data_IF_760008842657
#
_entry.id   IF_760008842657
#
_cell.length_a   1.000
_cell.length_b   1.000
_cell.length_c   1.000
_cell.angle_alpha   90.00
_cell.angle_beta   90.00
_cell.angle_gamma   90.00
#
_symmetry.space_group_name_H-M   'P 1'
#
loop_
_entity.id
_entity.type
_entity.pdbx_description
1 polymer ?
#
# COMPACT_ATOMS: atom_id res chain seq x y z
N UNK A 1 -23.24 17.13 16.35
CA UNK A 1 -21.96 16.43 16.47
C UNK A 1 -22.43 15.41 15.38
N UNK A 2 -20.93 14.25 15.06
CA UNK A 2 -21.47 13.14 14.07
C UNK A 2 -22.66 12.19 13.53
N UNK A 3 -23.32 12.00 14.72
CA UNK A 3 -24.75 11.34 14.61
C UNK A 3 -25.62 11.90 13.68
N UNK A 4 -25.43 13.66 14.16
CA UNK A 4 -26.96 14.34 13.49
C UNK A 4 -26.86 14.25 11.96
N UNK A 5 -24.99 14.56 11.76
CA UNK A 5 -24.24 14.65 10.54
C UNK A 5 -24.77 13.46 9.41
N UNK A 6 -24.85 11.95 9.99
CA UNK A 6 -24.98 11.06 9.47
C UNK A 6 -26.03 10.75 9.32
N UNK A 7 -27.12 11.34 9.99
CA UNK A 7 -28.72 10.96 9.77
C UNK A 7 -28.73 12.28 9.16
N UNK A 8 -28.67 13.03 9.05
CA UNK A 8 -28.44 14.44 7.54
C UNK A 8 -28.26 13.88 6.22
N UNK A 9 -27.48 12.78 6.12
CA UNK A 9 -27.01 12.38 4.98
C UNK A 9 -28.16 10.98 4.58
N UNK A 10 -29.18 11.26 4.52
CA UNK A 10 -30.29 10.24 4.45
C UNK A 10 -29.91 9.47 3.56
N UNK A 11 -28.75 8.58 3.92
CA UNK A 11 -28.46 7.49 3.47
C UNK A 11 -30.00 6.24 3.53
N UNK A 12 -29.80 5.74 2.27
CA UNK A 12 -31.18 4.33 2.21
C UNK A 12 -30.26 3.27 2.64
N UNK A 13 -28.93 3.32 1.84
CA UNK A 13 -28.11 1.75 2.74
C UNK A 13 -26.78 2.46 3.15
N UNK A 14 -26.70 1.55 4.02
CA UNK A 14 -25.25 1.30 4.73
C UNK A 14 -24.19 -0.03 4.92
N UNK A 15 -23.18 0.54 4.57
CA UNK A 15 -22.05 -0.98 4.46
C UNK A 15 -21.28 -0.65 5.23
N UNK A 16 -21.36 -1.97 6.40
CA UNK A 16 -20.32 -2.08 7.60
C UNK A 16 -19.55 -3.23 7.31
N UNK A 17 -18.06 -2.72 6.57
CA UNK A 17 -17.31 -3.53 5.90
C UNK A 17 -16.07 -4.11 7.22
N UNK A 18 -16.08 -3.31 8.33
CA UNK A 18 -15.39 -3.58 9.36
C UNK A 18 -16.01 -4.61 10.41
N UNK A 19 -17.09 -5.03 10.72
CA UNK A 19 -18.28 -5.49 11.70
C UNK A 19 -18.18 -4.95 13.09
N UNK A 20 -17.22 -4.33 13.09
CA UNK A 20 -16.53 -4.08 14.48
C UNK A 20 -17.97 -3.55 15.60
N UNK A 21 -17.70 -3.49 16.70
CA UNK A 21 -19.02 -3.06 17.83
C UNK A 21 -19.63 -1.77 17.70
N UNK A 22 -18.51 -1.08 17.40
CA UNK A 22 -18.71 0.92 17.25
C UNK A 22 -19.46 1.17 15.62
N UNK A 23 -18.61 0.45 13.88
CA UNK A 23 -19.10 0.33 13.25
C UNK A 23 -20.27 0.24 13.11
N UNK A 24 -20.76 -1.47 13.91
CA UNK A 24 -22.17 -1.72 14.03
C UNK A 24 -23.29 -0.76 14.39
N UNK A 25 -22.85 0.06 15.68
CA UNK A 25 -23.69 0.99 16.15
C UNK A 25 -23.71 2.14 15.22
N UNK A 26 -22.55 2.61 14.90
CA UNK A 26 -23.35 3.78 14.06
C UNK A 26 -23.94 3.45 13.23
N UNK A 27 -23.91 2.19 11.89
CA UNK A 27 -24.82 1.71 11.23
C UNK A 27 -26.46 1.99 11.86
N UNK A 28 -26.59 1.50 12.92
CA UNK A 28 -27.92 1.13 13.40
C UNK A 28 -28.33 2.53 13.72
N UNK A 29 -27.12 3.47 14.33
CA UNK A 29 -27.42 4.61 14.74
C UNK A 29 -28.13 5.58 13.16
N UNK A 30 -27.64 5.28 11.99
CA UNK A 30 -27.91 6.32 11.05
C UNK A 30 -28.99 6.36 9.93
N UNK A 31 -29.89 5.77 10.59
CA UNK A 31 -31.27 5.82 10.31
C UNK A 31 -31.69 5.63 8.93
N UNK A 32 -30.86 4.62 7.98
CA UNK A 32 -30.71 3.88 6.98
C UNK A 32 -31.49 2.49 6.50
N UNK A 33 -32.52 2.68 6.30
CA UNK A 33 -33.31 1.37 5.52
C UNK A 33 -33.23 0.03 5.09
N UNK A 34 -31.73 0.07 4.68
CA UNK A 34 -30.87 -1.12 4.72
C UNK A 34 -29.56 -0.93 4.89
N UNK A 35 -28.97 -2.28 5.86
CA UNK A 35 -27.62 -2.19 7.08
C UNK A 35 -26.93 -3.42 6.65
N UNK A 36 -26.12 -3.88 5.78
CA UNK A 36 -25.53 -4.35 5.66
C UNK A 36 -23.93 -4.54 6.06
N UNK A 37 -23.48 -6.01 6.85
CA UNK A 37 -22.26 -5.87 7.56
C UNK A 37 -22.04 -7.45 8.10
N UNK A 38 -20.93 -7.62 8.51
CA UNK A 38 -20.72 -9.38 8.59
C UNK A 38 -21.41 -9.82 9.48
N UNK A 39 -22.12 -11.35 9.35
CA UNK A 39 -22.64 -12.05 10.21
C UNK A 39 -21.36 -12.12 11.66
N UNK A 40 -21.91 -12.55 12.54
CA UNK A 40 -21.64 -12.63 14.00
C UNK A 40 -22.61 -13.10 15.20
N UNK A 41 -21.96 -13.24 16.48
CA UNK A 41 -23.07 -13.74 17.44
C UNK A 41 -23.79 -12.12 17.87
N UNK A 42 -23.84 -11.29 17.40
CA UNK A 42 -24.78 -10.03 17.42
C UNK A 42 -25.33 -8.84 15.98
N UNK A 43 -24.63 -9.36 15.09
CA UNK A 43 -24.87 -8.88 13.91
C UNK A 43 -26.70 -8.11 13.60
N UNK A 44 -27.30 -8.84 13.96
CA UNK A 44 -28.72 -8.69 14.28
C UNK A 44 -29.30 -7.58 14.69
N UNK A 45 -28.57 -7.44 15.86
CA UNK A 45 -28.59 -5.54 16.50
C UNK A 45 -28.43 -4.64 15.45
N UNK A 46 -27.36 -4.79 14.41
CA UNK A 46 -26.59 -3.94 13.76
C UNK A 46 -27.34 -3.50 12.51
N UNK A 47 -27.55 -4.80 12.07
CA UNK A 47 -27.71 -5.29 10.30
C UNK A 47 -29.41 -5.29 10.42
N UNK A 48 -29.57 -5.58 9.54
CA UNK A 48 -31.14 -6.25 8.96
C UNK A 48 -30.60 -7.31 7.21
N UNK A 49 -29.91 -6.75 7.11
CA UNK A 49 -29.28 -7.91 5.66
C UNK A 49 -27.60 -8.26 6.20
N UNK A 50 -27.19 -8.93 7.10
CA UNK A 50 -25.94 -9.86 7.82
C UNK A 50 -25.43 -10.49 6.01
N UNK A 51 -24.43 -10.35 6.02
CA UNK A 51 -23.35 -11.40 5.14
C UNK A 51 -22.29 -12.03 5.36
N UNK A 52 -22.56 -12.92 5.52
CA UNK A 52 -20.94 -14.34 5.88
C UNK A 52 -20.08 -13.51 5.48
N UNK A 53 -19.00 -13.49 5.73
CA UNK A 53 -17.30 -13.12 5.00
C UNK A 53 -16.62 -14.34 5.10
N UNK A 54 -15.97 -14.45 4.03
CA UNK A 54 -15.51 -15.59 3.80
C UNK A 54 -13.95 -14.96 4.48
N UNK A 55 -13.30 -15.32 5.72
CA UNK A 55 -12.58 -14.75 5.95
C UNK A 55 -10.70 -15.40 5.79
N UNK A 56 -10.79 -16.33 5.18
CA UNK A 56 -9.70 -16.89 4.31
C UNK A 56 -9.22 -16.87 2.87
N UNK A 57 -10.79 -15.85 2.20
CA UNK A 57 -9.91 -14.86 1.27
C UNK A 57 -9.29 -13.83 1.15
N UNK A 58 -8.98 -13.48 0.20
CA UNK A 58 -8.15 -12.02 0.26
C UNK A 58 -9.75 -11.02 0.63
N UNK A 59 -8.76 -9.76 1.47
CA UNK A 59 -9.77 -8.69 1.76
C UNK A 59 -10.74 -8.36 0.92
N UNK A 60 -10.31 -8.25 -0.06
CA UNK A 60 -10.83 -7.50 -1.26
C UNK A 60 -12.08 -8.03 -1.63
N UNK A 61 -11.83 -9.43 -2.13
CA UNK A 61 -12.93 -10.41 -2.42
C UNK A 61 -13.86 -10.61 -1.56
N UNK A 62 -13.36 -11.05 0.00
CA UNK A 62 -14.56 -10.85 1.27
C UNK A 62 -15.45 -9.73 1.20
N UNK A 63 -14.69 -8.40 1.39
CA UNK A 63 -15.73 -7.42 0.94
C UNK A 63 -16.52 -7.01 -0.24
N UNK A 64 -15.56 -7.99 -1.64
CA UNK A 64 -16.65 -7.87 -2.52
C UNK A 64 -18.18 -8.28 -2.18
N UNK A 65 -17.91 -9.56 -1.77
CA UNK A 65 -19.36 -11.02 -1.29
C UNK A 65 -20.13 -9.89 -0.43
N UNK A 66 -20.14 -8.40 0.27
CA UNK A 66 -21.23 -7.99 0.91
C UNK A 66 -21.19 -7.12 -0.28
N UNK A 67 -20.78 -5.88 -1.40
CA UNK A 67 -21.34 -5.54 -2.55
C UNK A 67 -22.29 -6.01 -3.43
N UNK A 68 -21.76 -7.43 -4.03
CA UNK A 68 -22.71 -7.82 -4.66
C UNK A 68 -23.97 -8.39 -5.02
N UNK A 69 -24.60 -7.56 -3.59
CA UNK A 69 -26.26 -7.62 -3.26
C UNK A 69 -26.44 -6.51 -3.65
N UNK A 70 -25.65 -5.48 -4.07
CA UNK A 70 -25.88 -3.83 -4.39
C UNK A 70 -25.52 -3.39 -5.67
N UNK A 71 -24.65 -4.14 -6.52
CA UNK A 71 -23.62 -4.09 -8.05
C UNK A 71 -23.94 -5.33 -8.78
N UNK A 72 -25.10 -5.35 -9.43
CA UNK A 72 -25.24 -6.47 -10.74
C UNK A 72 -24.13 -6.43 -11.46
N UNK A 73 -23.16 -7.34 -11.14
CA UNK A 73 -21.86 -7.29 -12.33
C UNK A 73 -20.63 -7.42 -11.20
N UNK A 74 -19.72 -8.32 -11.84
CA UNK A 74 -18.69 -8.87 -11.44
C UNK A 74 -17.78 -7.22 -11.13
N UNK A 75 -17.28 -7.52 -9.55
CA UNK A 75 -16.18 -6.22 -9.15
C UNK A 75 -15.13 -5.95 -10.23
N UNK A 76 -14.80 -4.99 -10.89
CA UNK A 76 -13.72 -4.84 -11.53
C UNK A 76 -12.16 -5.39 -11.47
N UNK A 77 -11.91 -6.43 -11.89
CA UNK A 77 -10.87 -7.31 -11.17
C UNK A 77 -9.32 -5.82 -11.23
N UNK A 78 -9.82 -4.98 -11.72
CA UNK A 78 -8.69 -4.30 -12.15
C UNK A 78 -8.67 -2.91 -11.73
N UNK A 79 -8.17 -2.17 -10.90
CA UNK A 79 -8.15 -0.70 -10.47
C UNK A 79 -8.05 0.16 -11.30
N UNK A 80 -9.58 1.16 -10.55
CA UNK A 80 -9.30 2.09 -11.97
C UNK A 80 -8.65 2.82 -11.64
N UNK A 81 -8.67 3.92 -13.11
CA UNK A 81 -7.50 4.91 -13.46
C UNK A 81 -7.69 5.87 -12.84
N UNK A 82 -6.57 6.48 -11.73
CA UNK A 82 -7.17 7.93 -10.89
C UNK A 82 -6.75 9.08 -11.96
N UNK A 83 -8.09 9.64 -12.08
CA UNK A 83 -7.64 11.20 -12.32
C UNK A 83 -7.70 12.31 -11.60
N UNK A 84 -6.16 12.60 -11.76
CA UNK A 84 -5.82 13.69 -10.93
C UNK A 84 -5.90 14.99 -11.46
N UNK A 85 -5.82 16.02 -10.56
CA UNK A 85 -6.46 17.63 -10.83
C UNK A 85 -4.57 17.99 -11.40
N UNK A 86 -4.52 18.87 -11.78
CA UNK A 86 -3.47 19.62 -12.51
C UNK A 86 -2.63 20.07 -10.98
N UNK A 87 -3.41 20.94 -10.05
CA UNK A 87 -2.68 21.30 -8.84
C UNK A 87 -2.16 20.04 -8.23
N UNK A 88 -2.25 19.23 -8.32
CA UNK A 88 -1.72 17.74 -7.46
C UNK A 88 -0.47 17.17 -8.12
N UNK A 89 -0.90 17.58 -9.46
CA UNK A 89 0.60 17.16 -10.59
C UNK A 89 1.51 18.43 -10.42
N UNK A 90 1.34 19.39 -10.16
CA UNK A 90 2.46 20.46 -10.05
C UNK A 90 2.94 20.70 -8.71
N UNK A 91 2.26 20.47 -7.69
CA UNK A 91 2.58 19.86 -6.19
C UNK A 91 3.76 18.91 -6.32
N UNK A 92 3.62 17.51 -6.72
CA UNK A 92 4.67 16.46 -7.04
C UNK A 92 5.85 17.09 -7.70
N UNK A 93 5.67 17.62 -9.04
CA UNK A 93 6.71 17.85 -10.01
C UNK A 93 7.91 18.94 -9.43
N UNK A 94 6.88 20.00 -8.64
CA UNK A 94 7.33 20.96 -7.55
C UNK A 94 8.78 20.38 -6.48
N UNK A 95 8.03 19.67 -5.96
CA UNK A 95 8.76 18.59 -4.74
C UNK A 95 9.90 18.22 -5.72
N UNK A 96 9.78 17.02 -6.70
CA UNK A 96 10.64 16.32 -7.00
C UNK A 96 11.81 17.40 -7.76
N UNK A 97 11.78 18.52 -7.98
CA UNK A 97 12.59 19.54 -8.71
C UNK A 97 13.31 20.45 -7.44
N UNK A 98 12.63 20.99 -6.22
CA UNK A 98 12.97 21.16 -5.35
C UNK A 98 14.14 20.11 -4.77
N UNK A 99 14.09 19.13 -5.00
CA UNK A 99 14.72 17.75 -4.10
C UNK A 99 15.88 17.57 -5.61
N UNK A 100 16.01 18.15 -6.72
CA UNK A 100 17.04 17.91 -7.82
C UNK A 100 16.63 16.13 -8.54
N UNK A 101 16.07 15.67 -7.66
CA UNK A 101 15.51 14.40 -8.11
C UNK A 101 15.05 14.43 -9.82
N UNK A 102 16.48 14.36 -10.69
CA UNK A 102 16.03 14.31 -12.43
C UNK A 102 16.68 12.95 -13.02
N UNK A 103 16.74 11.95 -12.12
CA UNK A 103 17.13 10.24 -12.12
C UNK A 103 15.94 9.62 -12.10
N UNK A 104 15.84 8.31 -13.00
CA UNK A 104 14.48 7.95 -12.04
C UNK A 104 14.30 6.79 -10.69
N UNK A 105 13.67 7.15 -9.95
CA UNK A 105 13.58 7.12 -8.74
C UNK A 105 12.56 5.97 -8.32
N UNK A 106 12.88 5.63 -6.77
CA UNK A 106 12.29 4.48 -6.17
C UNK A 106 11.43 5.56 -4.73
N UNK A 107 10.11 4.49 -4.63
CA UNK A 107 9.64 5.07 -3.66
C UNK A 107 9.58 4.07 -2.30
N UNK A 108 10.32 4.25 -1.33
CA UNK A 108 10.39 3.31 -0.29
C UNK A 108 9.25 3.87 1.14
N UNK A 109 8.51 2.79 1.41
CA UNK A 109 7.88 2.63 2.61
C UNK A 109 8.53 1.60 4.01
N UNK A 110 9.23 2.48 4.64
CA UNK A 110 9.72 1.55 5.77
C UNK A 110 8.87 1.40 6.72
N UNK A 111 7.83 2.10 6.96
CA UNK A 111 7.00 1.97 8.25
C UNK A 111 5.83 1.03 7.83
N UNK A 112 4.95 0.91 9.18
CA UNK A 112 4.14 -0.23 8.92
C UNK A 112 3.32 0.31 10.29
N UNK A 113 2.04 -0.51 10.80
CA UNK A 113 0.91 -0.12 11.72
C UNK A 113 1.31 -0.68 12.76
N UNK A 114 2.28 -1.96 12.82
CA UNK A 114 2.85 -2.50 13.94
C UNK A 114 4.14 -2.66 13.64
N UNK A 115 5.05 -3.43 14.88
CA UNK A 115 6.29 -3.24 14.96
C UNK A 115 6.69 -4.86 13.90
N UNK A 116 6.18 -5.65 14.89
CA UNK A 116 6.24 -7.07 13.81
C UNK A 116 5.86 -7.48 12.39
N UNK A 117 5.52 -6.15 11.76
CA UNK A 117 5.68 -5.22 10.22
C UNK A 117 6.76 -4.93 9.57
N UNK A 118 7.50 -4.56 10.67
CA UNK A 118 8.86 -3.66 10.27
C UNK A 118 9.85 -4.22 9.78
N UNK A 119 10.06 -4.12 8.98
CA UNK A 119 11.64 -4.88 8.53
C UNK A 119 12.90 -3.84 8.84
N UNK A 120 14.12 -4.50 9.30
CA UNK A 120 14.95 -3.78 10.04
C UNK A 120 15.85 -2.32 9.41
N UNK A 121 15.63 -1.61 10.34
CA UNK A 121 16.53 0.06 9.08
C UNK A 121 17.96 -0.43 8.97
N UNK A 122 18.80 -1.43 9.45
CA UNK A 122 20.48 -1.72 8.74
C UNK A 122 19.63 -2.10 7.45
N UNK A 123 18.96 -3.28 7.20
CA UNK A 123 17.97 -3.44 6.03
C UNK A 123 18.05 -2.29 5.05
N UNK A 124 17.24 -1.89 5.56
CA UNK A 124 16.62 -0.71 5.00
C UNK A 124 18.02 -0.30 4.16
N UNK A 125 18.83 0.36 4.76
CA UNK A 125 19.88 1.08 4.64
C UNK A 125 21.24 0.03 3.49
N UNK A 126 21.27 -1.10 3.87
CA UNK A 126 21.66 -1.89 2.78
C UNK A 126 21.14 -1.77 1.66
N UNK A 127 19.90 -2.12 1.69
CA UNK A 127 19.28 -1.98 0.29
C UNK A 127 19.56 -0.47 -0.12
N UNK A 128 19.03 0.97 0.79
CA UNK A 128 19.43 2.48 -0.22
C UNK A 128 20.53 1.70 -0.95
N UNK A 129 21.77 1.48 -0.15
CA UNK A 129 22.88 1.96 -0.84
C UNK A 129 23.10 0.85 -2.20
N UNK A 130 22.80 -0.68 -2.50
CA UNK A 130 22.43 -1.40 -3.19
C UNK A 130 21.89 -1.06 -4.27
N UNK A 131 20.78 0.28 -3.97
CA UNK A 131 19.71 1.06 -5.31
C UNK A 131 20.23 1.83 -5.71
N UNK A 132 21.40 2.87 -4.81
CA UNK A 132 21.77 3.91 -5.22
C UNK A 132 23.37 3.91 -6.35
N UNK A 133 24.16 2.51 -6.56
CA UNK A 133 24.49 1.97 -6.78
C UNK A 133 24.17 1.59 -8.41
N UNK A 134 22.63 1.48 -8.88
CA UNK A 134 21.89 1.66 -10.12
C UNK A 134 21.72 3.11 -10.01
N UNK A 135 22.12 4.01 -9.82
CA UNK A 135 21.82 5.63 -10.51
C UNK A 135 20.31 5.57 -10.06
N UNK A 136 19.73 5.23 -8.77
CA UNK A 136 18.33 5.32 -8.81
C UNK A 136 18.30 6.29 -7.22
N UNK A 137 17.16 7.32 -7.88
CA UNK A 137 16.76 8.61 -6.38
C UNK A 137 16.18 7.35 -5.51
N UNK A 138 16.01 8.14 -4.17
CA UNK A 138 15.49 7.29 -3.44
C UNK A 138 14.44 8.46 -2.74
N UNK A 139 13.42 7.97 -2.45
CA UNK A 139 12.23 9.42 -2.18
C UNK A 139 11.18 8.31 -0.95
N UNK A 140 11.54 8.44 0.03
CA UNK A 140 11.07 7.68 1.42
C UNK A 140 9.59 8.05 2.02
N UNK A 141 8.40 7.55 2.25
CA UNK A 141 7.11 8.20 2.35
C UNK A 141 6.97 7.69 3.75
N UNK A 142 6.16 8.66 4.36
CA UNK A 142 5.88 7.98 6.13
C UNK A 142 5.46 9.30 6.73
N UNK A 143 4.62 9.23 7.50
CA UNK A 143 4.12 10.52 8.88
C UNK A 143 3.96 9.51 10.23
N UNK A 144 4.60 10.54 10.87
CA UNK A 144 4.29 10.02 12.59
C UNK A 144 5.45 9.30 12.62
N UNK A 145 5.48 7.91 13.32
CA UNK A 145 6.06 6.73 13.49
C UNK A 145 7.06 6.68 12.21
N UNK A 146 6.43 6.52 11.29
CA UNK A 146 7.44 6.17 10.64
C UNK A 146 8.95 7.13 10.01
N UNK A 147 8.44 8.71 10.39
CA UNK A 147 9.29 9.27 10.14
C UNK A 147 10.43 9.32 10.99
N UNK A 148 10.50 8.32 12.27
CA UNK A 148 11.72 8.15 13.36
C UNK A 148 12.35 7.09 12.14
N UNK A 149 11.92 6.22 11.71
CA UNK A 149 12.48 4.97 10.81
C UNK A 149 13.09 5.53 9.99
N UNK A 150 12.37 6.63 9.23
CA UNK A 150 13.30 7.17 8.12
C UNK A 150 14.91 7.86 8.20
N UNK A 151 14.44 8.56 9.72
CA UNK A 151 15.51 9.44 9.93
C UNK A 151 16.64 8.51 10.92
N UNK A 152 16.34 7.12 11.49
CA UNK A 152 17.55 6.35 11.39
C UNK A 152 18.27 5.93 10.41
N UNK A 153 17.16 5.38 9.09
CA UNK A 153 17.64 5.13 7.99
C UNK A 153 18.89 6.00 7.47
N UNK A 154 18.53 7.26 7.54
CA UNK A 154 19.51 8.41 6.93
C UNK A 154 20.34 8.74 7.61
N UNK A 155 20.36 8.58 9.15
CA UNK A 155 21.79 8.88 9.76
C UNK A 155 22.53 8.07 9.40
N UNK A 156 22.67 6.05 8.99
CA UNK A 156 23.22 5.46 8.91
C UNK A 156 23.51 5.40 7.68
N UNK A 157 23.24 6.65 6.60
CA UNK A 157 23.74 6.52 5.21
C UNK A 157 23.97 8.37 5.03
N UNK A 158 25.16 9.24 5.72
CA UNK A 158 25.35 10.29 6.15
C UNK A 158 25.72 10.92 4.41
N UNK A 159 26.14 10.16 3.56
CA UNK A 159 26.23 10.31 2.29
C UNK A 159 25.32 10.04 1.05
N UNK A 160 24.52 9.72 1.46
CA UNK A 160 23.31 9.36 0.63
C UNK A 160 22.40 10.04 0.70
N UNK A 161 21.80 10.90 -0.51
CA UNK A 161 20.57 12.06 -0.05
C UNK A 161 19.76 10.64 -0.40
N UNK A 162 18.78 11.16 0.74
CA UNK A 162 17.28 10.34 0.65
C UNK A 162 16.18 11.59 0.87
N UNK A 163 15.35 11.44 0.16
CA UNK A 163 14.44 12.42 0.22
C UNK A 163 12.82 12.30 1.01
N UNK A 164 12.43 12.77 1.68
CA UNK A 164 11.16 12.43 2.54
C UNK A 164 10.09 13.27 2.05
N UNK A 165 9.20 12.45 1.91
CA UNK A 165 7.91 13.31 1.42
C UNK A 165 6.80 12.83 2.48
N UNK A 166 6.24 13.49 3.26
CA UNK A 166 5.41 13.68 4.40
C UNK A 166 4.29 14.70 4.62
N UNK A 167 3.83 15.67 3.60
CA UNK A 167 2.76 16.41 3.89
C UNK A 167 2.33 16.01 2.83
N UNK A 168 1.78 15.16 1.91
CA UNK A 168 1.07 15.22 1.32
C UNK A 168 0.01 13.79 1.25
N UNK A 169 -1.25 14.24 0.79
CA UNK A 169 -2.48 13.24 0.87
C UNK A 169 -2.72 12.73 -0.16
N UNK A 170 -3.46 11.82 0.12
CA UNK A 170 -3.53 10.10 -1.00
C UNK A 170 -3.60 10.75 -2.37
N UNK A 171 -3.93 11.67 -2.97
CA UNK A 171 -4.01 12.22 -4.45
C UNK A 171 -2.39 12.88 -4.84
N UNK A 172 -1.65 13.20 -3.44
CA UNK A 172 -0.24 13.62 -4.14
C UNK A 172 0.85 12.32 -4.34
N UNK A 173 0.47 11.41 -3.19
CA UNK A 173 1.04 9.84 -3.02
C UNK A 173 0.60 8.92 -3.96
N UNK A 174 -0.21 8.91 -4.86
CA UNK A 174 -0.67 8.59 -6.02
C UNK A 174 -0.03 9.22 -7.52
N UNK A 175 0.40 10.65 -7.26
CA UNK A 175 1.12 11.35 -8.24
C UNK A 175 2.80 11.27 -8.14
N UNK A 176 2.82 11.22 -7.03
CA UNK A 176 4.14 10.25 -6.85
C UNK A 176 4.85 8.69 -7.17
N UNK A 177 3.56 8.12 -7.14
CA UNK A 177 3.52 6.49 -7.45
C UNK A 177 3.79 6.62 -9.50
N UNK A 178 3.01 7.47 -9.64
CA UNK A 178 3.03 7.47 -11.77
C UNK A 178 4.09 8.06 -12.07
N UNK A 179 5.04 8.46 -10.81
CA UNK A 179 6.07 9.21 -11.51
C UNK A 179 7.50 8.04 -10.90
N UNK A 180 7.25 7.36 -10.06
CA UNK A 180 8.49 6.70 -10.12
C UNK A 180 8.18 4.97 -10.54
N UNK A 181 9.67 4.60 -10.39
CA UNK A 181 10.16 3.27 -11.40
C UNK A 181 9.14 2.12 -10.46
N UNK A 182 9.58 2.07 -9.48
CA UNK A 182 8.79 0.62 -8.56
C UNK A 182 8.62 1.19 -7.24
N UNK A 183 7.46 0.36 -6.31
CA UNK A 183 7.44 0.69 -5.05
C UNK A 183 8.45 -0.52 -4.21
N UNK A 184 8.89 -0.17 -2.84
CA UNK A 184 9.20 -1.34 -2.24
C UNK A 184 8.66 -1.06 -0.55
N UNK A 185 7.81 -1.63 0.48
CA UNK A 185 7.43 -1.54 0.99
C UNK A 185 7.08 -2.79 2.45
N UNK A 186 6.51 -2.36 3.34
CA UNK A 186 6.00 -3.70 3.92
C UNK A 186 4.56 -3.76 3.64
N UNK A 187 3.85 -4.97 4.01
CA UNK A 187 2.21 -4.90 4.29
C UNK A 187 1.75 -3.86 5.28
N UNK A 188 0.57 -2.67 4.46
CA UNK A 188 0.50 -1.13 4.48
C UNK A 188 -0.53 -0.71 3.70
N UNK A 189 -1.02 0.69 4.04
CA UNK A 189 -1.91 1.27 3.29
C UNK A 189 -0.92 2.11 2.25
N UNK A 190 -0.15 2.36 2.06
CA UNK A 190 0.34 2.65 0.81
C UNK A 190 1.10 1.54 0.06
N UNK A 191 1.08 0.13 0.06
CA UNK A 191 1.40 -0.82 -0.80
C UNK A 191 0.41 -1.07 -1.39
N UNK A 192 -0.55 -0.63 -0.94
CA UNK A 192 -2.11 -1.12 -1.62
C UNK A 192 -2.07 -0.06 -2.31
N UNK A 193 -1.57 1.68 -2.05
CA UNK A 193 -2.29 2.62 -2.75
C UNK A 193 -1.36 2.30 -4.28
N UNK A 194 0.19 1.87 -4.53
CA UNK A 194 0.71 1.94 -5.03
C UNK A 194 0.65 0.38 -6.08
N UNK A 195 -0.13 -0.45 -5.77
CA UNK A 195 -0.77 -1.33 -6.67
C UNK A 195 -1.67 -0.71 -6.99
N UNK A 196 -2.74 -0.06 -6.30
CA UNK A 196 -4.00 0.55 -6.88
C UNK A 196 -3.56 1.87 -8.06
N UNK A 197 -2.35 2.45 -7.56
CA UNK A 197 -2.14 3.19 -8.56
C UNK A 197 -0.89 2.73 -10.23
N UNK A 198 -1.02 1.14 -10.27
CA UNK A 198 -0.82 0.61 -11.10
C UNK A 198 0.90 0.39 -11.34
N UNK A 199 1.63 0.80 -10.11
CA UNK A 199 2.93 0.96 -9.84
C UNK A 199 3.25 -0.60 -9.60
N UNK A 200 4.60 -1.23 -10.50
CA UNK A 200 5.33 -1.83 -9.94
C UNK A 200 6.10 -1.66 -8.41
N UNK A 201 5.49 -3.13 -7.69
CA UNK A 201 6.16 -3.21 -6.52
C UNK A 201 7.09 -3.98 -5.85
N UNK A 202 7.47 -4.43 -4.89
CA UNK A 202 7.86 -5.38 -4.23
C UNK A 202 7.55 -5.51 -2.48
N UNK A 203 6.76 -6.06 -2.00
CA UNK A 203 6.12 -6.46 -1.00
C UNK A 203 6.86 -7.23 -0.07
N UNK A 204 6.84 -6.62 0.99
CA UNK A 204 7.70 -7.02 1.98
C UNK A 204 6.69 -8.03 3.22
N UNK A 205 6.92 -9.44 3.02
CA UNK A 205 5.25 -9.57 3.91
C UNK A 205 6.18 -10.45 5.14
N UNK A 206 5.75 -10.37 7.12
CA UNK A 206 5.97 -11.24 7.55
C UNK A 206 5.35 -11.75 8.28
N UNK A 207 4.35 -11.80 9.46
CA UNK A 207 3.43 -12.10 10.46
C UNK A 207 1.87 -12.38 9.36
N UNK A 208 1.97 -11.50 8.30
CA UNK A 208 0.55 -11.20 7.96
C UNK A 208 0.51 -11.89 6.63
N UNK A 209 -1.00 -12.67 6.43
CA UNK A 209 -1.16 -13.54 5.68
C UNK A 209 -1.26 -13.07 4.42
N UNK A 210 -0.53 -13.45 3.03
CA UNK A 210 -0.26 -12.93 1.88
C UNK A 210 -1.61 -12.80 0.83
N UNK A 211 -1.95 -14.16 1.10
CA UNK A 211 -3.68 -14.99 0.36
C UNK A 211 -4.98 -13.78 1.48
N UNK A 212 -4.50 -13.20 1.94
CA UNK A 212 -5.66 -12.14 2.59
C UNK A 212 -5.07 -10.45 2.31
N UNK A 213 -4.04 -10.73 2.17
CA UNK A 213 -3.27 -8.89 2.02
C UNK A 213 -2.41 -8.86 1.29
N UNK A 214 -2.23 -9.15 0.21
CA UNK A 214 -0.88 -9.14 -0.90
C UNK A 214 -1.77 -8.16 -1.98
N UNK A 215 -0.97 -7.54 -2.24
CA UNK A 215 -1.09 -6.12 -2.88
C UNK A 215 -1.75 -6.61 -4.35
N UNK A 216 -3.01 -6.42 -4.81
CA UNK A 216 -4.06 -6.58 -6.32
C UNK A 216 -2.93 -6.16 -7.22
N UNK A 217 -3.14 -7.10 -8.22
CA UNK A 217 -2.78 -6.84 -9.59
C UNK A 217 -1.25 -7.46 -10.30
N UNK A 218 -0.77 -8.11 -11.29
CA UNK A 218 0.26 -8.61 -11.74
C UNK A 218 1.49 -8.05 -11.90
N UNK A 219 1.25 -6.99 -11.16
CA UNK A 219 3.27 -5.66 -11.15
C UNK A 219 3.30 -6.00 -9.74
N UNK A 220 2.78 -6.86 -8.70
CA UNK A 220 3.69 -7.23 -7.26
C UNK A 220 4.40 -8.70 -7.27
N UNK A 221 5.41 -7.91 -6.80
CA UNK A 221 6.58 -9.33 -6.14
C UNK A 221 5.69 -9.14 -4.69
N UNK A 222 5.40 -10.38 -3.92
CA UNK A 222 5.59 -11.08 -2.39
C UNK A 222 7.16 -11.58 -2.32
N UNK A 223 7.61 -10.55 -1.51
CA UNK A 223 8.88 -11.34 -0.74
C UNK A 223 8.43 -11.49 0.34
N UNK A 224 8.50 -12.75 1.01
CA UNK A 224 8.19 -13.34 2.37
C UNK A 224 10.40 -14.01 3.02
N UNK A 225 10.68 -13.99 4.07
CA UNK A 225 11.74 -14.75 4.75
C UNK A 225 11.76 -16.08 4.58
N UNK A 226 12.81 -17.01 4.60
CA UNK A 226 12.88 -18.40 4.23
C UNK A 226 12.67 -19.01 5.75
N UNK A 227 12.39 -18.69 6.80
CA UNK A 227 12.09 -18.97 7.86
C UNK A 227 10.47 -18.95 8.04
N UNK A 228 9.57 -20.17 8.11
CA UNK A 228 7.64 -20.16 8.43
C UNK A 228 7.99 -20.37 9.89
N UNK A 229 6.90 -20.29 10.41
CA UNK A 229 6.32 -19.97 11.41
C UNK A 229 5.81 -21.24 11.48
N UNK A 230 5.12 -21.88 12.59
CA UNK A 230 4.16 -22.67 12.94
C UNK A 230 2.72 -22.31 12.51
N UNK A 231 1.47 -23.33 12.38
CA UNK A 231 0.32 -23.05 12.02
C UNK A 231 -0.23 -21.96 12.86
N UNK A 232 0.26 -21.98 14.23
CA UNK A 232 -0.47 -21.43 15.39
C UNK A 232 0.36 -20.11 15.69
N UNK A 233 1.38 -19.48 14.56
CA UNK A 233 2.03 -18.27 15.04
C UNK A 233 1.40 -17.17 15.42
N UNK A 234 1.06 -16.67 16.50
CA UNK A 234 0.74 -15.11 16.89
C UNK A 234 1.83 -14.28 16.54
N UNK A 235 1.74 -13.24 15.93
CA UNK A 235 2.71 -12.38 15.50
C UNK A 235 2.96 -11.13 17.06
N UNK A 236 1.56 -11.08 17.55
CA UNK A 236 1.65 -10.64 19.01
C UNK A 236 2.48 -11.07 20.38
N UNK A 237 2.89 -12.37 20.53
CA UNK A 237 3.85 -12.71 21.26
C UNK A 237 4.93 -14.13 20.33
N UNK A 238 5.68 -13.23 19.68
CA UNK A 238 6.56 -14.05 18.49
C UNK A 238 7.94 -13.74 19.32
N UNK A 239 7.87 -15.47 19.83
CA UNK A 239 9.30 -15.92 20.36
C UNK A 239 10.46 -15.53 19.23
N UNK A 240 10.53 -15.81 17.93
CA UNK A 240 11.84 -16.12 16.90
C UNK A 240 11.73 -14.70 16.79
N UNK A 241 11.65 -13.25 16.91
CA UNK A 241 12.13 -12.56 16.27
C UNK A 241 11.39 -11.92 15.11
N UNK A 242 10.35 -12.40 14.80
CA UNK A 242 9.82 -11.94 13.20
C UNK A 242 10.97 -12.70 12.08
N UNK A 243 10.91 -13.97 12.57
CA UNK A 243 12.47 -14.41 11.94
C UNK A 243 11.78 -14.52 9.91
N UNK A 244 10.19 -14.86 9.98
CA UNK A 244 9.71 -14.66 8.67
C UNK A 244 9.75 -13.38 7.93
N UNK A 245 9.85 -12.26 8.86
CA UNK A 245 10.08 -11.09 7.86
C UNK A 245 11.66 -11.22 7.97
N UNK A 246 12.61 -10.76 9.39
CA UNK A 246 14.10 -10.48 9.52
C UNK A 246 14.87 -11.50 8.77
N UNK A 247 14.87 -12.85 7.92
CA UNK A 247 15.28 -13.73 7.67
C UNK A 247 15.07 -13.33 6.08
N UNK A 248 14.72 -12.23 5.32
CA UNK A 248 14.56 -12.05 4.43
C UNK A 248 15.66 -10.45 4.49
N UNK A 249 16.84 -11.24 3.71
CA UNK A 249 18.08 -10.26 3.43
C UNK A 249 18.09 -9.13 2.47
N UNK A 250 18.70 -8.14 2.59
CA UNK A 250 18.90 -7.04 1.76
C UNK A 250 19.04 -7.37 -0.10
N UNK A 251 19.93 -8.45 0.08
CA UNK A 251 20.11 -8.75 -1.67
C UNK A 251 19.05 -9.20 -1.99
N UNK A 252 17.84 -9.99 -1.61
CA UNK A 252 17.15 -11.09 -1.90
C UNK A 252 16.16 -9.97 -2.60
N UNK A 253 15.93 -9.07 -1.49
CA UNK A 253 14.79 -7.99 -2.08
C UNK A 253 16.02 -6.84 -2.88
N UNK A 254 16.72 -6.64 -3.13
CA UNK A 254 17.20 -5.76 -4.41
C UNK A 254 17.67 -6.93 -5.37
N UNK A 255 17.59 -7.76 -5.58
CA UNK A 255 17.64 -9.23 -6.56
C UNK A 255 16.12 -9.06 -7.15
N UNK A 256 15.52 -8.97 -6.16
CA UNK A 256 14.07 -8.84 -6.72
C UNK A 256 13.34 -7.38 -7.55
N UNK A 257 14.21 -6.06 -6.60
CA UNK A 257 14.07 -5.23 -7.59
C UNK A 257 14.31 -4.70 -8.95
N UNK A 258 15.97 -5.49 -9.01
CA UNK A 258 16.40 -5.41 -10.21
C UNK A 258 15.51 -5.94 -11.25
N UNK A 259 14.87 -7.12 -11.31
CA UNK A 259 14.46 -8.04 -11.84
C UNK A 259 12.62 -7.29 -12.01
N UNK A 260 12.25 -6.39 -10.91
CA UNK A 260 11.24 -5.71 -11.65
C UNK A 260 11.48 -4.85 -12.58
N UNK A 261 12.56 -3.77 -12.49
CA UNK A 261 13.19 -2.62 -13.50
C UNK A 261 13.66 -3.21 -14.56
N UNK A 262 13.82 -4.16 -14.66
CA UNK A 262 14.28 -5.32 -15.87
C UNK A 262 12.81 -5.48 -16.71
N UNK A 263 11.93 -5.67 -16.11
CA UNK A 263 10.52 -6.11 -16.67
C UNK A 263 9.65 -5.03 -17.01
N UNK A 264 10.10 -3.51 -16.44
CA UNK A 264 9.42 -2.67 -16.56
C UNK A 264 10.28 -1.99 -17.88
N UNK A 265 11.51 -1.99 -17.86
CA UNK A 265 12.14 -1.85 -19.38
C UNK A 265 12.30 -2.04 -20.38
N UNK A 266 11.52 -3.99 -20.19
CA UNK A 266 10.84 -4.62 -20.93
C UNK A 266 9.93 -4.00 -21.66
N UNK A 267 8.42 -3.77 -21.41
CA UNK A 267 7.48 -3.35 -21.38
C UNK A 267 7.63 -1.95 -22.31
N UNK A 268 8.64 -1.64 -21.76
CA UNK A 268 8.72 -0.03 -22.34
C UNK A 268 8.62 -0.18 -24.12
N UNK A 269 8.01 0.38 -24.99
CA UNK A 269 8.21 -0.04 -26.83
C UNK A 269 9.49 0.26 -27.11
N UNK A 270 10.07 -0.50 -27.48
CA UNK A 270 11.39 -0.41 -28.51
C UNK A 270 11.63 0.84 -29.19
N UNK A 271 10.48 2.24 -29.24
CA UNK A 271 10.48 3.54 -30.34
C UNK A 271 10.40 4.45 -29.63
N UNK A 272 10.61 5.03 -28.26
CA UNK A 272 10.59 5.83 -27.54
C UNK A 272 11.69 7.13 -27.36
N UNK A 273 12.44 6.92 -28.45
CA UNK A 273 13.64 7.80 -28.78
C UNK A 273 13.63 8.07 -30.04
N UNK A 274 12.49 8.98 -30.47
CA UNK A 274 13.49 10.06 -31.52
C UNK A 274 11.83 10.63 -31.85
N UNK A 275 11.96 11.86 -31.73
CA UNK A 275 11.43 13.11 -32.26
C UNK A 275 12.03 14.33 -31.76
N UNK A 276 13.03 14.52 -31.95
CA UNK A 276 13.69 15.48 -32.04
C UNK A 276 12.47 16.48 -33.31
N UNK A 277 11.99 17.31 -32.62
CA UNK A 277 11.24 18.29 -33.47
C UNK A 277 12.31 19.05 -34.05
N UNK A 278 12.28 18.95 -35.70
CA UNK A 278 13.02 19.94 -36.35
C UNK A 278 11.84 20.61 -36.61
N UNK A 279 11.86 21.78 -36.13
CA UNK A 279 10.50 23.00 -36.94
C UNK A 279 11.50 23.53 -37.84
N UNK A 280 10.57 23.81 -39.07
CA UNK A 280 11.15 24.31 -39.99
C UNK A 280 11.31 26.34 -39.94
#
# INVERSE_FOLDING_TARGET
GFLRKLRKATSDCIIDMEGERFSGVLSRLSGAKNRYGPTGKNAHRFYNNPRALNYEKHRYNAFGEILDVLVTGKAPANILPYTLGSEVREAVKGFLESKLITQPFVVIHPGASADYKKWPVEYFASLVTQLKSQNLGIVMIGVGDDTRMIDAIAEQLPNVAIHHFDQLGYPELVALFQKAQFYIGGDSGPMHLAASAGLDLVALFGPSKETIWAPLGDHSRVLRGTKACGKDCDAWQCEFNYHCLTSLIPEVVFGAATATRVAIDMRKPAFANETKETNP
#
